data_IF_920521394357
#
_entry.id   IF_920521394357
#
_cell.length_a   1.000
_cell.length_b   1.000
_cell.length_c   1.000
_cell.angle_alpha   90.00
_cell.angle_beta   90.00
_cell.angle_gamma   90.00
#
_symmetry.space_group_name_H-M   'P 1'
#
loop_
_entity.id
_entity.type
_entity.pdbx_description
1 polymer ?
#
# COMPACT_ATOMS: atom_id res chain seq x y z
N UNK A 1 -21.03 -58.43 0.88
CA UNK A 1 -20.44 -57.22 1.77
C UNK A 1 -19.27 -56.83 0.74
N UNK A 2 -19.85 -55.67 -0.45
CA UNK A 2 -18.86 -54.83 -1.44
C UNK A 2 -18.30 -53.81 -0.34
N UNK A 3 -17.32 -53.82 0.46
CA UNK A 3 -16.24 -52.92 1.01
C UNK A 3 -15.78 -52.39 -0.38
N UNK A 4 -16.91 -51.61 -0.56
CA UNK A 4 -16.55 -50.35 -1.53
C UNK A 4 -14.73 -48.99 -0.87
N UNK A 5 -13.63 -50.13 -1.28
CA UNK A 5 -12.76 -49.64 -0.94
C UNK A 5 -12.44 -48.58 -1.27
N UNK A 6 -13.30 -46.78 -0.79
CA UNK A 6 -13.07 -45.60 -1.01
C UNK A 6 -11.81 -45.03 -0.78
N UNK A 7 -10.54 -45.56 -2.30
CA UNK A 7 -9.00 -45.43 -2.53
C UNK A 7 -8.88 -44.35 -1.95
N UNK A 8 -9.70 -43.15 -2.09
CA UNK A 8 -9.75 -41.93 -1.30
C UNK A 8 -9.29 -42.33 0.17
N UNK A 9 -9.53 -43.07 0.99
CA UNK A 9 -10.23 -43.62 2.58
C UNK A 9 -8.59 -43.99 2.68
N UNK A 10 -8.07 -45.38 1.89
CA UNK A 10 -7.49 -45.98 2.06
C UNK A 10 -5.66 -44.63 1.84
N UNK A 11 -6.15 -43.96 1.28
CA UNK A 11 -4.54 -42.93 1.11
C UNK A 11 -4.21 -42.10 1.87
N UNK A 12 -5.46 -41.45 2.62
CA UNK A 12 -5.94 -40.32 3.40
C UNK A 12 -6.12 -41.18 4.92
N UNK A 13 -5.92 -42.42 5.16
CA UNK A 13 -6.41 -43.09 6.38
C UNK A 13 -5.01 -43.24 7.33
N UNK A 14 -3.65 -42.89 6.53
CA UNK A 14 -2.70 -42.79 7.53
C UNK A 14 -2.37 -42.75 8.39
N UNK A 15 -2.01 -42.44 9.53
CA UNK A 15 -1.97 -41.96 10.55
C UNK A 15 -0.84 -40.47 10.93
N UNK A 16 -0.69 -40.13 9.70
CA UNK A 16 0.46 -38.99 9.81
C UNK A 16 -0.88 -38.11 9.14
N UNK A 17 -2.16 -38.12 8.87
CA UNK A 17 -2.88 -36.87 8.35
C UNK A 17 -3.79 -36.57 9.44
N UNK A 18 -3.89 -35.18 9.72
CA UNK A 18 -5.26 -35.24 10.39
C UNK A 18 -6.48 -34.29 9.62
N UNK A 19 -7.48 -34.47 9.76
CA UNK A 19 -8.57 -33.63 9.50
C UNK A 19 -8.71 -32.81 8.26
N UNK A 20 -7.90 -31.51 9.59
CA UNK A 20 -7.02 -30.19 9.30
C UNK A 20 -6.09 -30.22 8.38
N UNK A 21 -4.96 -31.05 8.09
CA UNK A 21 -3.74 -31.48 7.37
C UNK A 21 -4.76 -31.87 6.06
N UNK A 22 -5.56 -32.73 6.01
CA UNK A 22 -6.08 -32.52 4.54
C UNK A 22 -7.13 -31.67 4.21
N UNK A 23 -8.25 -30.79 5.03
CA UNK A 23 -8.48 -29.67 4.60
C UNK A 23 -7.82 -28.74 4.12
N UNK A 24 -6.45 -28.31 4.30
CA UNK A 24 -5.58 -27.23 4.12
C UNK A 24 -4.65 -27.51 2.77
N UNK A 25 -4.54 -28.89 2.35
CA UNK A 25 -4.22 -29.63 2.00
C UNK A 25 -4.92 -29.69 0.30
N UNK A 26 -6.36 -29.82 0.33
CA UNK A 26 -7.11 -29.66 -0.34
C UNK A 26 -7.24 -28.08 -0.65
N UNK A 27 -7.75 -27.03 0.32
CA UNK A 27 -7.78 -25.67 0.10
C UNK A 27 -6.68 -25.45 -0.93
N UNK A 28 -5.57 -25.33 -0.41
CA UNK A 28 -4.46 -25.50 -1.32
C UNK A 28 -4.41 -25.11 -2.67
N UNK A 29 -4.98 -26.66 -2.75
CA UNK A 29 -4.80 -27.06 -4.17
C UNK A 29 -5.88 -26.57 -5.00
N UNK A 30 -7.17 -26.85 -4.72
CA UNK A 30 -8.09 -25.79 -5.67
C UNK A 30 -8.94 -24.62 -5.41
N UNK A 31 -8.29 -24.23 -4.41
CA UNK A 31 -9.33 -22.63 -3.96
C UNK A 31 -8.04 -21.84 -4.95
N UNK A 32 -8.34 -21.46 -5.67
CA UNK A 32 -7.36 -20.82 -6.83
C UNK A 32 -8.04 -19.90 -7.40
N UNK A 33 -9.49 -19.54 -7.53
CA UNK A 33 -9.96 -18.04 -6.93
C UNK A 33 -9.69 -17.04 -6.23
N UNK A 34 -9.37 -17.60 -5.02
CA UNK A 34 -8.95 -16.76 -3.62
C UNK A 34 -7.75 -16.55 -3.61
N UNK A 35 -7.20 -17.42 -4.15
CA UNK A 35 -5.68 -17.22 -4.46
C UNK A 35 -5.36 -16.07 -5.45
N UNK A 36 -6.05 -16.42 -6.83
CA UNK A 36 -6.20 -15.16 -7.71
C UNK A 36 -6.46 -13.76 -7.04
N UNK A 37 -7.69 -13.45 -6.26
CA UNK A 37 -8.05 -12.29 -5.80
C UNK A 37 -6.52 -11.78 -4.92
N UNK A 38 -6.14 -12.44 -4.22
CA UNK A 38 -4.77 -12.40 -3.24
C UNK A 38 -3.52 -11.96 -4.19
N UNK A 39 -3.38 -12.48 -5.44
CA UNK A 39 -2.36 -12.53 -5.84
C UNK A 39 -2.45 -10.97 -6.81
N UNK A 40 -3.93 -10.51 -6.84
CA UNK A 40 -4.15 -9.66 -7.38
C UNK A 40 -4.21 -8.50 -6.66
N UNK A 41 -4.44 -8.67 -5.21
CA UNK A 41 -4.54 -7.00 -4.08
C UNK A 41 -2.18 -7.05 -3.76
N UNK A 42 -1.93 -7.91 -3.94
CA UNK A 42 -0.70 -8.37 -4.00
C UNK A 42 -0.11 -6.87 -4.87
N UNK A 43 -0.21 -7.32 -6.36
CA UNK A 43 0.22 -6.54 -7.54
C UNK A 43 -0.35 -5.41 -7.41
N UNK A 44 -1.57 -4.79 -7.05
CA UNK A 44 -2.31 -3.63 -7.24
C UNK A 44 -1.11 -2.88 -5.90
N UNK A 45 -1.33 -3.09 -4.92
CA UNK A 45 -0.10 -2.68 -3.92
C UNK A 45 1.14 -2.27 -4.31
N UNK A 46 1.80 -3.54 -5.05
CA UNK A 46 2.86 -2.90 -5.56
C UNK A 46 3.19 -1.93 -6.29
N UNK A 47 2.49 -2.36 -7.39
CA UNK A 47 2.61 -1.39 -8.69
C UNK A 47 1.78 0.24 -8.35
N UNK A 48 1.63 0.47 -7.21
CA UNK A 48 0.81 1.82 -6.94
C UNK A 48 2.10 2.92 -6.89
N UNK A 49 1.78 3.65 -7.31
CA UNK A 49 2.77 4.44 -7.25
C UNK A 49 2.49 6.24 -7.00
N UNK A 50 3.17 6.93 -6.71
CA UNK A 50 1.79 8.45 -6.63
C UNK A 50 2.75 9.09 -7.31
N UNK A 51 1.42 9.54 -8.25
CA UNK A 51 1.07 11.09 -9.14
C UNK A 51 1.61 12.03 -8.69
N UNK A 52 2.56 13.11 -9.58
CA UNK A 52 2.39 14.23 -9.21
C UNK A 52 0.95 14.99 -9.68
N UNK A 53 0.90 16.21 -9.11
CA UNK A 53 0.02 17.52 -9.08
C UNK A 53 -1.47 16.43 -8.52
N UNK A 54 -1.20 15.47 -7.83
CA UNK A 54 -2.47 15.45 -6.45
C UNK A 54 -1.77 15.40 -5.27
N UNK A 55 -2.76 15.04 -4.13
CA UNK A 55 -2.79 15.03 -3.20
C UNK A 55 -1.73 14.29 -2.55
N UNK A 56 -0.79 14.19 -1.90
CA UNK A 56 -0.04 12.83 -1.59
C UNK A 56 -0.75 12.73 -0.21
N UNK A 57 -1.60 13.48 0.82
CA UNK A 57 -2.45 13.15 1.65
C UNK A 57 -3.21 12.15 1.13
N UNK A 58 -4.47 12.61 0.43
CA UNK A 58 -5.08 11.66 -0.73
C UNK A 58 -4.77 10.11 -0.98
N UNK A 59 -3.42 10.18 -1.72
CA UNK A 59 -2.58 9.08 -2.40
C UNK A 59 -2.36 8.20 -1.02
N UNK A 60 -2.02 8.48 0.16
CA UNK A 60 -1.74 7.82 1.30
C UNK A 60 -2.70 6.95 2.05
N UNK A 61 -4.11 7.64 1.69
CA UNK A 61 -5.32 6.97 2.50
C UNK A 61 -5.43 5.96 0.88
N UNK A 62 -5.71 6.02 -0.15
CA UNK A 62 -5.42 5.08 -1.13
C UNK A 62 -4.51 3.77 -0.72
N UNK A 63 -2.75 4.03 -0.29
CA UNK A 63 -2.30 3.05 -0.21
C UNK A 63 -3.00 2.33 1.09
N UNK A 64 -3.02 3.17 2.63
CA UNK A 64 -3.84 2.36 3.57
C UNK A 64 -5.29 1.32 2.95
N UNK A 65 -5.89 2.13 2.03
CA UNK A 65 -7.17 1.01 1.72
C UNK A 65 -6.14 -0.13 1.00
N UNK A 66 -5.22 0.19 0.36
CA UNK A 66 -4.69 -1.63 -0.79
C UNK A 66 -4.38 -2.21 0.67
N UNK A 67 -3.68 -1.29 1.50
CA UNK A 67 -2.84 -2.39 3.35
C UNK A 67 -4.31 -3.07 3.30
N UNK A 68 -5.52 -2.37 3.97
CA UNK A 68 -6.78 -2.87 4.37
C UNK A 68 -7.41 -4.34 3.23
N UNK A 69 -7.17 -4.63 2.46
CA UNK A 69 -7.47 -5.46 1.36
C UNK A 69 -6.39 -6.43 1.59
N UNK A 70 -4.95 -6.11 1.57
CA UNK A 70 -4.05 -6.96 2.12
C UNK A 70 -4.41 -7.73 3.18
N UNK A 71 -4.82 -7.19 4.58
CA UNK A 71 -5.26 -7.56 5.65
C UNK A 71 -6.18 -8.49 5.56
N UNK A 72 -7.49 -8.32 4.93
CA UNK A 72 -8.85 -8.63 4.77
C UNK A 72 -8.05 -10.09 4.06
N UNK A 73 -7.37 -10.10 3.18
CA UNK A 73 -7.03 -11.48 2.88
C UNK A 73 -5.78 -12.34 3.52
N UNK A 74 -5.50 -12.21 4.98
CA UNK A 74 -4.44 -12.52 5.61
C UNK A 74 -3.23 -12.04 5.32
N UNK A 75 -2.84 -11.02 4.58
CA UNK A 75 -0.90 -10.43 4.49
C UNK A 75 -1.45 -9.30 5.01
N UNK A 76 -1.79 -8.97 6.42
CA UNK A 76 -1.00 -7.97 6.90
C UNK A 76 0.28 -7.44 7.14
N UNK A 77 0.44 -5.99 6.47
CA UNK A 77 1.95 -5.71 6.63
C UNK A 77 2.12 -5.08 7.77
N UNK A 78 3.27 -5.72 8.60
CA UNK A 78 4.14 -4.59 9.74
C UNK A 78 4.00 -3.22 9.27
N UNK A 79 3.25 -2.44 10.35
CA UNK A 79 3.30 -1.05 10.34
C UNK A 79 4.63 -0.69 9.68
N UNK A 80 6.01 -0.66 10.23
CA UNK A 80 7.18 -0.09 9.66
C UNK A 80 7.32 -0.63 8.15
N UNK A 81 7.20 -1.76 7.41
CA UNK A 81 7.14 -1.97 6.27
C UNK A 81 5.75 -0.72 5.62
N UNK A 82 4.61 -1.05 5.91
CA UNK A 82 3.73 0.10 5.15
C UNK A 82 3.74 1.19 5.20
N UNK A 83 4.98 1.81 6.82
CA UNK A 83 5.15 3.31 6.66
C UNK A 83 6.54 3.51 5.81
N UNK A 84 7.39 2.81 5.57
CA UNK A 84 8.54 3.00 4.73
C UNK A 84 8.37 2.79 3.01
N UNK A 85 7.36 1.91 2.89
CA UNK A 85 6.50 1.67 1.55
C UNK A 85 5.92 2.89 0.78
N UNK A 86 5.17 3.91 2.05
CA UNK A 86 4.55 4.64 1.50
C UNK A 86 5.60 5.85 1.44
N UNK A 87 6.45 6.07 1.95
CA UNK A 87 7.60 6.96 2.16
C UNK A 87 8.35 6.28 1.01
N UNK A 88 8.63 5.41 -0.01
CA UNK A 88 9.23 5.04 -0.80
C UNK A 88 8.46 5.40 -2.41
N UNK A 89 6.55 5.36 -2.16
CA UNK A 89 5.77 5.21 -3.15
C UNK A 89 6.13 7.07 -3.28
N UNK A 90 6.44 8.29 -2.71
CA UNK A 90 6.10 9.69 -2.51
C UNK A 90 6.41 10.08 -4.14
N UNK A 91 5.82 10.85 -4.88
CA UNK A 91 6.25 11.76 -5.84
C UNK A 91 7.90 12.31 -5.90
N UNK A 92 8.27 12.23 -7.00
CA UNK A 92 9.58 12.73 -7.22
C UNK A 92 9.71 14.16 -6.47
N UNK A 93 8.68 15.24 -6.56
CA UNK A 93 8.76 16.65 -6.31
C UNK A 93 8.74 16.18 -4.40
N UNK A 94 8.66 15.18 -3.40
CA UNK A 94 9.04 15.17 -2.15
C UNK A 94 9.97 14.08 -2.04
N UNK A 95 10.90 14.07 -2.50
CA UNK A 95 12.14 13.59 -2.89
C UNK A 95 12.59 13.71 -1.08
N UNK A 96 13.46 15.02 -1.25
CA UNK A 96 13.69 15.52 0.21
C UNK A 96 13.17 15.38 1.48
N UNK A 97 11.85 15.25 1.45
CA UNK A 97 11.03 15.06 2.84
C UNK A 97 11.20 13.76 2.74
N UNK A 98 10.90 12.48 2.10
CA UNK A 98 10.49 11.39 1.97
C UNK A 98 12.22 10.96 3.04
N UNK A 99 13.63 11.56 2.18
CA UNK A 99 14.63 11.11 2.64
C UNK A 99 14.84 12.09 3.99
N UNK A 100 14.10 12.95 4.77
CA UNK A 100 13.97 13.46 5.94
C UNK A 100 13.48 11.94 6.84
N UNK A 101 12.30 11.48 6.49
CA UNK A 101 11.62 10.67 7.42
C UNK A 101 12.35 9.73 7.16
N UNK A 102 13.47 9.12 6.10
CA UNK A 102 14.47 7.64 6.26
C UNK A 102 15.16 7.95 7.56
N UNK A 103 15.41 8.80 7.43
CA UNK A 103 17.16 9.27 7.93
C UNK A 103 16.41 9.86 9.79
N UNK A 104 15.10 10.42 9.71
CA UNK A 104 14.50 10.42 11.12
C UNK A 104 15.22 9.51 12.47
N UNK A 105 15.53 10.19 13.47
CA UNK A 105 15.93 9.51 14.99
C UNK A 105 14.41 8.76 15.63
N UNK A 106 14.21 7.64 15.53
CA UNK A 106 12.89 7.36 16.22
C UNK A 106 12.31 6.51 15.46
N UNK A 107 11.29 6.13 16.31
CA UNK A 107 9.99 5.10 15.36
C UNK A 107 9.38 6.61 14.68
N UNK A 108 8.67 5.44 13.55
CA UNK A 108 7.72 6.82 12.71
C UNK A 108 6.50 5.80 12.47
N UNK A 109 5.57 6.02 13.34
CA UNK A 109 4.53 5.18 13.56
C UNK A 109 3.94 5.71 11.92
N UNK A 110 2.49 5.27 11.62
CA UNK A 110 1.75 5.53 10.68
C UNK A 110 1.02 7.08 10.87
N UNK A 111 0.63 6.89 11.76
CA UNK A 111 -0.48 8.71 12.22
C UNK A 111 0.60 9.53 12.38
N UNK A 112 1.51 9.52 12.68
CA UNK A 112 2.67 10.19 12.39
C UNK A 112 3.02 10.91 11.19
N UNK A 113 3.44 9.75 10.04
CA UNK A 113 3.40 10.14 8.91
C UNK A 113 2.11 10.56 8.30
N UNK A 114 1.01 10.28 8.81
CA UNK A 114 -0.14 11.35 7.86
C UNK A 114 -0.21 12.42 8.50
N UNK A 115 -0.28 13.03 9.41
CA UNK A 115 0.03 14.03 9.95
C UNK A 115 1.21 15.21 9.31
N UNK A 116 2.53 14.57 9.34
CA UNK A 116 3.55 15.10 8.77
C UNK A 116 3.44 15.61 7.07
N UNK A 117 2.22 14.46 6.47
CA UNK A 117 2.41 14.57 5.10
C UNK A 117 1.29 16.05 4.81
N UNK A 118 0.57 15.90 5.85
CA UNK A 118 -0.61 17.40 5.41
C UNK A 118 0.50 18.56 6.25
N UNK A 119 1.33 18.37 7.35
CA UNK A 119 1.56 19.64 7.47
C UNK A 119 2.74 19.95 6.31
N UNK A 120 3.66 19.37 5.24
CA UNK A 120 4.35 19.35 4.55
C UNK A 120 3.58 19.91 3.42
N UNK A 121 2.22 19.64 2.91
CA UNK A 121 1.39 19.38 1.93
C UNK A 121 0.99 21.26 2.00
N UNK A 122 0.78 21.50 3.28
CA UNK A 122 0.14 22.77 3.34
C UNK A 122 0.91 23.61 3.08
N UNK A 123 2.95 23.19 3.68
CA UNK A 123 3.86 24.35 3.29
C UNK A 123 4.45 24.42 1.95
N UNK A 124 3.98 23.51 1.62
CA UNK A 124 4.61 23.36 -0.14
C UNK A 124 3.35 23.84 -1.29
N UNK A 125 2.24 24.43 -0.90
CA UNK A 125 1.41 24.89 -1.05
C UNK A 125 0.90 26.87 -0.78
N UNK A 126 1.47 26.58 0.51
CA UNK A 126 1.75 28.26 0.54
C UNK A 126 2.82 28.94 0.35
N UNK A 127 3.93 28.12 -0.59
CA UNK A 127 5.63 28.89 -0.79
C UNK A 127 5.04 28.55 -2.40
N UNK A 128 3.77 28.10 -2.81
CA UNK A 128 3.71 27.95 -4.07
C UNK A 128 2.98 29.03 -4.55
N UNK A 129 1.81 29.17 -3.92
CA UNK A 129 0.85 30.90 -3.49
C UNK A 129 1.94 32.29 -3.30
N UNK A 130 2.40 32.50 -2.67
CA UNK A 130 4.14 33.29 -2.30
C UNK A 130 4.63 33.28 -3.50
N UNK A 131 5.27 32.61 -4.11
CA UNK A 131 5.67 32.39 -5.59
C UNK A 131 5.05 33.19 -6.95
N UNK A 132 4.24 32.91 -6.75
CA UNK A 132 2.83 33.36 -8.06
C UNK A 132 2.39 34.79 -8.17
N UNK A 133 2.26 35.26 -6.78
CA UNK A 133 2.24 36.48 -6.09
C UNK A 133 3.07 37.45 -6.49
N UNK A 134 4.48 37.25 -6.32
CA UNK A 134 5.59 38.10 -6.32
C UNK A 134 6.33 38.41 -8.16
N UNK A 135 5.83 37.84 -8.55
CA UNK A 135 5.56 37.57 -10.38
C UNK A 135 5.37 39.32 -10.92
N UNK A 136 6.51 39.70 -11.36
CA UNK A 136 6.17 41.22 -11.92
C UNK A 136 4.94 41.68 -13.12
N UNK A 137 4.01 41.99 -12.49
CA UNK A 137 3.01 42.55 -13.50
C UNK A 137 3.50 43.16 -14.83
N UNK A 138 4.51 42.94 -16.00
CA UNK A 138 4.16 44.21 -16.55
C UNK A 138 3.70 44.56 -17.75
N UNK A 139 2.98 45.78 -17.02
CA UNK A 139 2.17 46.72 -17.64
C UNK A 139 2.97 47.58 -18.62
N UNK A 140 2.98 47.12 -20.08
CA UNK A 140 2.96 47.78 -21.35
C UNK A 140 1.97 48.76 -21.27
N UNK A 141 2.09 50.08 -20.81
CA UNK A 141 1.83 51.58 -21.39
C UNK A 141 2.42 51.52 -22.88
N UNK A 142 0.80 51.22 -24.32
CA UNK A 142 1.43 52.04 -25.25
C UNK A 142 1.03 53.54 -25.12
N UNK A 143 2.11 54.26 -25.16
CA UNK A 143 1.68 55.55 -25.07
C UNK A 143 1.29 56.56 -26.53
N UNK A 144 0.31 56.95 -26.51
CA UNK A 144 -0.15 57.77 -27.42
C UNK A 144 -0.30 57.24 -28.59
#
# INVERSE_FOLDING_TARGET
MSALSDTLFDVYYSKSYTAKSLWDELDRKYNTEEQGLKKYSVSKYMRYQMIENRYVAEQTHEIINLEHALADAEMKLPEKFLVMSIVDKFPKSWENFGMTLKYQKGRLSLDYLIIAIRIEEEHRNQTHKISVEHQPRANLIVGK
#
